data_IF_969619247557
#
_entry.id   IF_969619247557
#
_cell.length_a   1.000
_cell.length_b   1.000
_cell.length_c   1.000
_cell.angle_alpha   90.00
_cell.angle_beta   90.00
_cell.angle_gamma   90.00
#
_symmetry.space_group_name_H-M   'P 1'
#
loop_
_entity.id
_entity.type
_entity.pdbx_description
1 polymer ?
#
# COMPACT_ATOMS: atom_id res chain seq x y z
N UNK A 1 9.00 -0.57 -4.85
CA UNK A 1 9.85 0.74 -5.29
C UNK A 1 9.13 2.12 -4.62
N UNK A 2 7.91 2.06 -5.14
CA UNK A 2 6.89 3.55 -5.04
C UNK A 2 5.91 3.52 -3.75
N UNK A 3 6.27 2.18 -2.87
CA UNK A 3 5.11 2.77 -1.68
C UNK A 3 5.34 3.99 -0.82
N UNK A 4 7.22 3.42 -0.57
CA UNK A 4 6.78 4.40 0.45
C UNK A 4 6.35 6.02 0.25
N UNK A 5 6.97 6.29 -0.98
CA UNK A 5 6.71 7.45 -1.41
C UNK A 5 4.91 8.33 -1.65
N UNK A 6 4.64 6.89 -1.74
CA UNK A 6 3.02 7.13 -1.87
C UNK A 6 2.45 7.22 -0.66
N UNK A 7 2.94 6.36 0.74
CA UNK A 7 2.66 6.81 1.79
C UNK A 7 2.85 8.65 2.51
N UNK A 8 4.20 8.87 1.66
CA UNK A 8 4.68 9.97 2.23
C UNK A 8 3.66 11.35 1.35
N UNK A 9 2.98 10.63 0.12
CA UNK A 9 2.41 12.07 -0.27
C UNK A 9 0.98 12.22 0.53
N UNK A 10 0.49 10.90 1.16
CA UNK A 10 -0.55 10.80 2.00
C UNK A 10 -0.74 11.47 3.06
N UNK A 11 0.83 10.96 3.78
CA UNK A 11 0.76 12.28 5.03
C UNK A 11 0.94 13.46 4.54
N UNK A 12 1.92 13.81 3.67
CA UNK A 12 1.80 15.40 3.21
C UNK A 12 0.43 16.24 2.78
N UNK A 13 -0.13 15.52 2.64
CA UNK A 13 -1.72 16.15 2.23
C UNK A 13 -2.50 16.00 3.12
N UNK A 14 -2.44 14.49 4.12
CA UNK A 14 -3.23 14.72 5.57
C UNK A 14 -2.81 16.06 6.46
N UNK A 15 -1.69 16.42 6.34
CA UNK A 15 -0.53 17.47 7.13
C UNK A 15 -1.17 18.58 6.96
N UNK A 16 -1.39 18.52 5.58
CA UNK A 16 -2.06 20.13 4.56
C UNK A 16 -3.81 20.62 5.11
N UNK A 17 -4.61 19.72 5.27
CA UNK A 17 -5.39 19.36 5.59
C UNK A 17 -5.97 19.18 7.01
N UNK A 18 -5.29 19.07 7.63
CA UNK A 18 -5.28 18.56 9.42
C UNK A 18 -3.90 18.78 10.18
N UNK A 19 -3.92 19.39 11.13
CA UNK A 19 -3.34 19.67 11.91
C UNK A 19 -2.70 17.92 12.84
N UNK A 20 -2.94 16.81 12.26
CA UNK A 20 -2.97 15.93 13.18
C UNK A 20 -1.04 15.17 13.29
N UNK A 21 -0.18 15.77 12.28
CA UNK A 21 0.58 15.72 12.47
C UNK A 21 1.81 16.68 13.14
N UNK A 22 1.47 17.80 13.93
CA UNK A 22 1.81 18.59 13.89
C UNK A 22 2.56 19.29 12.98
N UNK A 23 3.55 20.84 13.57
CA UNK A 23 4.43 21.59 12.67
C UNK A 23 5.47 19.86 11.59
N UNK A 24 4.90 20.45 10.47
CA UNK A 24 5.88 19.43 9.84
C UNK A 24 6.62 19.96 9.04
N UNK A 25 7.90 19.61 8.84
CA UNK A 25 9.38 19.79 8.23
C UNK A 25 9.19 19.93 6.38
N UNK A 26 10.25 20.84 6.12
CA UNK A 26 10.21 20.46 4.80
C UNK A 26 10.94 19.26 4.02
N UNK A 27 11.31 18.24 5.02
CA UNK A 27 11.79 17.11 4.52
C UNK A 27 10.38 16.49 3.88
N UNK A 28 9.53 16.48 4.81
CA UNK A 28 8.10 16.17 4.39
C UNK A 28 8.25 16.06 3.10
N UNK A 29 7.95 17.43 2.06
CA UNK A 29 7.99 17.79 0.78
C UNK A 29 8.96 16.75 -0.39
N UNK A 30 9.94 16.34 0.56
CA UNK A 30 11.03 15.64 -0.40
C UNK A 30 11.05 14.44 -1.02
N UNK A 31 10.84 14.24 -2.69
CA UNK A 31 10.68 13.10 -3.36
C UNK A 31 11.33 11.98 -2.74
N UNK A 32 10.68 10.88 -2.80
CA UNK A 32 11.31 9.54 -2.20
C UNK A 32 12.19 9.44 -0.97
N UNK A 33 11.86 10.73 -0.09
CA UNK A 33 12.49 10.92 1.62
C UNK A 33 12.05 9.24 2.41
N UNK A 34 10.92 8.88 2.45
CA UNK A 34 10.31 7.66 2.51
C UNK A 34 10.58 6.18 1.59
N UNK A 35 11.40 5.81 2.04
CA UNK A 35 11.68 4.66 0.79
C UNK A 35 10.52 3.56 1.06
N UNK A 36 10.54 2.75 -0.14
CA UNK A 36 9.53 1.47 0.45
C UNK A 36 10.20 0.22 1.69
N UNK A 37 10.84 0.22 2.27
CA UNK A 37 12.08 -0.50 3.12
C UNK A 37 11.51 0.15 4.18
N UNK A 38 11.93 1.52 4.44
CA UNK A 38 11.42 2.20 5.67
C UNK A 38 9.90 2.06 5.57
N UNK A 39 8.65 2.06 4.70
CA UNK A 39 7.54 1.74 4.87
C UNK A 39 7.06 0.67 5.42
N UNK A 40 7.68 -0.32 5.12
CA UNK A 40 7.96 -1.84 5.20
C UNK A 40 8.27 -2.23 6.73
N UNK A 41 9.43 -1.54 7.17
CA UNK A 41 9.74 -1.51 8.73
C UNK A 41 8.51 -0.83 9.36
N UNK A 42 7.71 0.26 9.26
CA UNK A 42 6.75 0.70 9.56
C UNK A 42 5.50 -0.10 9.69
N UNK A 43 5.62 -0.92 9.07
CA UNK A 43 4.13 -2.34 8.77
C UNK A 43 4.60 -2.88 9.62
N UNK A 44 5.76 -3.68 9.69
CA UNK A 44 5.75 -4.59 10.41
C UNK A 44 6.14 -4.76 11.91
N UNK A 45 6.11 -3.28 12.06
CA UNK A 45 6.36 -3.35 14.00
C UNK A 45 4.77 -3.43 14.56
N UNK A 46 5.13 -4.75 14.89
CA UNK A 46 4.07 -4.90 16.04
C UNK A 46 4.26 -4.44 17.41
N UNK A 47 5.41 -3.89 17.68
CA UNK A 47 5.57 -2.84 19.31
C UNK A 47 4.31 -2.30 19.68
N UNK A 48 4.27 -2.56 20.90
CA UNK A 48 2.97 -2.02 21.77
C UNK A 48 2.91 0.03 21.22
N UNK A 49 4.07 0.31 21.37
CA UNK A 49 4.20 1.69 20.89
C UNK A 49 4.57 2.11 19.82
N UNK A 50 4.82 1.03 19.14
CA UNK A 50 4.76 1.39 17.70
C UNK A 50 6.50 2.19 17.35
N UNK A 51 7.31 1.59 18.27
CA UNK A 51 8.50 2.44 18.61
C UNK A 51 9.70 2.41 17.32
N UNK A 52 9.35 1.44 16.40
CA UNK A 52 10.02 1.76 15.27
C UNK A 52 9.19 2.72 13.95
N UNK A 53 8.03 2.43 13.75
CA UNK A 53 7.16 3.86 13.44
C UNK A 53 7.32 5.23 13.84
N UNK A 54 7.59 5.65 15.33
CA UNK A 54 8.11 6.07 16.14
C UNK A 54 9.68 6.84 15.54
N UNK A 55 10.44 6.32 15.51
CA UNK A 55 11.71 6.35 15.27
C UNK A 55 11.82 6.51 13.59
N UNK A 56 11.30 6.31 12.52
CA UNK A 56 10.85 6.30 10.83
C UNK A 56 10.84 7.85 10.72
N UNK A 57 9.58 8.02 11.69
CA UNK A 57 8.96 9.49 11.33
C UNK A 57 9.56 10.79 11.79
N UNK A 58 10.22 10.57 13.24
CA UNK A 58 11.31 11.48 13.82
C UNK A 58 12.77 11.63 12.54
N UNK A 59 13.02 10.49 12.33
CA UNK A 59 14.39 10.57 11.94
C UNK A 59 14.17 11.12 10.00
N UNK A 60 13.34 10.63 9.58
CA UNK A 60 13.13 10.72 8.01
C UNK A 60 12.24 12.05 7.60
N UNK A 61 10.88 11.75 8.61
CA UNK A 61 9.45 13.12 8.12
C UNK A 61 10.17 14.21 9.20
N UNK A 62 10.66 14.21 9.82
CA UNK A 62 10.96 15.00 11.23
C UNK A 62 9.42 15.68 12.13
N UNK A 63 8.91 14.03 11.93
CA UNK A 63 7.48 14.52 12.62
C UNK A 63 7.76 13.96 14.02
N UNK A 64 8.12 14.97 15.20
CA UNK A 64 8.89 14.41 16.51
C UNK A 64 7.67 13.98 17.32
N UNK A 65 8.03 13.28 18.44
CA UNK A 65 7.25 12.49 19.36
C UNK A 65 5.40 12.91 19.07
N UNK A 66 5.09 12.36 18.08
CA UNK A 66 3.51 12.07 18.21
C UNK A 66 2.89 10.73 19.01
N UNK A 67 1.59 11.48 19.39
CA UNK A 67 1.27 10.57 20.11
C UNK A 67 0.66 9.34 19.68
N UNK A 68 0.37 7.70 20.29
CA UNK A 68 0.51 6.89 19.61
C UNK A 68 -0.63 6.85 18.75
N UNK A 69 -2.09 7.63 18.86
CA UNK A 69 -2.84 7.48 17.99
C UNK A 69 -2.35 8.16 16.45
N UNK A 70 -1.09 8.92 16.12
CA UNK A 70 -0.47 9.44 15.40
C UNK A 70 0.11 8.14 14.79
N UNK A 71 0.76 7.58 15.23
CA UNK A 71 1.81 6.50 14.61
C UNK A 71 0.51 5.12 14.45
N UNK A 72 -0.36 5.02 15.29
CA UNK A 72 -1.22 4.09 14.45
C UNK A 72 -1.91 4.33 13.40
N UNK A 73 -2.72 6.17 13.49
CA UNK A 73 -3.06 6.33 12.17
C UNK A 73 -2.04 6.17 10.60
N UNK A 74 -0.49 6.19 10.98
CA UNK A 74 0.33 5.83 9.84
C UNK A 74 0.35 4.45 9.74
N UNK A 75 0.11 3.07 10.54
CA UNK A 75 0.31 1.82 10.43
C UNK A 75 -0.46 1.94 9.46
N UNK A 76 -1.79 2.18 10.05
CA UNK A 76 -3.57 2.27 8.95
C UNK A 76 -3.57 2.29 7.43
N UNK A 77 -2.62 4.02 7.03
CA UNK A 77 -2.22 4.99 5.99
C UNK A 77 -1.20 3.19 5.38
N UNK A 78 -0.35 2.57 5.90
CA UNK A 78 0.79 1.74 5.65
C UNK A 78 -0.19 0.49 4.83
N UNK A 79 -1.30 -0.13 5.59
CA UNK A 79 -1.85 -1.11 5.64
C UNK A 79 -3.05 -0.58 4.57
N UNK A 80 -3.71 0.04 4.42
CA UNK A 80 -4.30 0.53 3.09
C UNK A 80 -3.47 0.91 1.80
N UNK A 81 -2.40 1.07 1.89
CA UNK A 81 -1.44 1.31 0.34
C UNK A 81 -1.30 0.13 -0.16
N UNK A 82 -0.47 -0.55 0.98
CA UNK A 82 -0.29 -2.09 0.59
C UNK A 82 -1.19 -3.07 0.14
N UNK A 83 -2.63 -3.13 0.50
CA UNK A 83 -3.64 -3.81 0.58
C UNK A 83 -3.73 -3.78 -0.79
N UNK A 84 -3.86 -2.32 -1.10
CA UNK A 84 -4.26 -2.02 -2.87
C UNK A 84 -3.17 -2.48 -3.74
N UNK A 85 -1.76 -2.00 -3.38
CA UNK A 85 -0.82 -2.81 -3.96
C UNK A 85 -1.15 -4.25 -4.50
N UNK A 86 -1.40 -4.61 -3.14
CA UNK A 86 -1.27 -6.24 -2.86
C UNK A 86 -2.37 -6.51 -3.96
N UNK A 87 -3.47 -6.33 -3.99
CA UNK A 87 -5.03 -6.90 -4.83
C UNK A 87 -4.72 -5.94 -5.88
N UNK A 88 -4.24 -5.35 -6.47
CA UNK A 88 -3.30 -4.99 -7.65
C UNK A 88 -2.68 -6.02 -8.57
N UNK A 89 -1.57 -6.36 -7.91
CA UNK A 89 -0.85 -7.47 -8.33
C UNK A 89 -1.21 -8.77 -8.55
N UNK A 90 -2.51 -9.01 -7.48
CA UNK A 90 -3.24 -10.23 -7.04
C UNK A 90 -4.02 -10.28 -8.82
N UNK A 91 -5.03 -9.54 -9.02
CA UNK A 91 -5.68 -9.19 -9.94
C UNK A 91 -4.82 -9.12 -11.21
N UNK A 92 -3.57 -9.05 -11.72
CA UNK A 92 -2.57 -9.58 -12.59
C UNK A 92 -2.30 -10.94 -12.79
N UNK A 93 -1.79 -11.41 -11.54
CA UNK A 93 -1.79 -12.94 -11.59
C UNK A 93 -2.76 -13.18 -12.33
N UNK A 94 -3.99 -13.54 -11.34
CA UNK A 94 -4.98 -14.00 -11.81
C UNK A 94 -5.78 -13.84 -12.86
N UNK A 95 -5.22 -12.43 -13.96
CA UNK A 95 -5.66 -12.44 -15.02
C UNK A 95 -4.69 -13.51 -16.00
N UNK A 96 -3.49 -13.27 -16.02
CA UNK A 96 -2.58 -14.45 -16.18
C UNK A 96 -3.29 -16.05 -16.00
N UNK A 97 -3.28 -16.27 -15.48
CA UNK A 97 -4.13 -17.53 -14.88
C UNK A 97 -5.74 -17.57 -15.64
N UNK A 98 -6.00 -16.90 -15.87
CA UNK A 98 -7.23 -16.92 -16.40
C UNK A 98 -7.20 -17.45 -18.20
N UNK A 99 -5.88 -16.39 -18.50
CA UNK A 99 -5.51 -16.91 -20.13
C UNK A 99 -5.05 -17.59 -20.31
N UNK A 100 -4.34 -18.80 -19.25
CA UNK A 100 -3.59 -20.13 -19.80
C UNK A 100 -4.72 -20.85 -19.02
N UNK A 101 -5.93 -20.61 -18.93
CA UNK A 101 -6.98 -22.04 -18.87
C UNK A 101 -6.26 -22.02 -16.98
N UNK A 102 -5.67 -21.87 -16.11
CA UNK A 102 -5.23 -22.58 -14.46
C UNK A 102 -5.80 -21.76 -13.93
N UNK A 103 -6.97 -20.63 -13.89
CA UNK A 103 -7.53 -20.02 -12.41
C UNK A 103 -8.37 -21.07 -11.88
N UNK A 104 -7.91 -22.34 -11.86
CA UNK A 104 -8.66 -22.79 -11.21
C UNK A 104 -10.27 -23.39 -11.47
N UNK A 105 -11.01 -22.92 -12.67
CA UNK A 105 -12.78 -23.25 -12.83
C UNK A 105 -12.57 -24.21 -13.67
N UNK A 106 -11.60 -24.92 -13.99
CA UNK A 106 -11.68 -26.19 -14.97
C UNK A 106 -12.82 -26.99 -14.60
N UNK A 107 -13.12 -26.81 -13.71
CA UNK A 107 -14.39 -28.16 -12.86
C UNK A 107 -15.43 -27.25 -13.26
N UNK A 108 -15.89 -26.02 -13.55
CA UNK A 108 -17.10 -25.11 -13.62
C UNK A 108 -17.73 -25.30 -15.02
N UNK A 109 -16.77 -24.92 -15.58
CA UNK A 109 -16.96 -24.40 -17.69
C UNK A 109 -16.51 -25.61 -18.57
N UNK A 110 -17.37 -27.20 -18.23
CA UNK A 110 -17.57 -27.52 -19.12
C UNK A 110 -18.25 -27.06 -20.35
N UNK A 111 -17.97 -26.69 -21.56
CA UNK A 111 -18.38 -26.31 -22.68
C UNK A 111 -19.32 -24.62 -22.54
N UNK A 112 -18.55 -23.66 -23.39
CA UNK A 112 -19.15 -22.82 -24.43
C UNK A 112 -18.33 -22.26 -25.08
N UNK A 113 -17.66 -23.40 -25.89
CA UNK A 113 -16.74 -22.70 -27.48
C UNK A 113 -17.67 -22.55 -28.43
N UNK A 114 -18.44 -21.80 -28.78
CA UNK A 114 -19.44 -21.61 -29.70
C UNK A 114 -18.62 -22.11 -31.00
N UNK A 115 -18.82 -23.43 -31.53
CA UNK A 115 -18.68 -24.20 -33.01
C UNK A 115 -19.32 -23.22 -33.96
N UNK A 116 -19.11 -22.73 -35.06
CA UNK A 116 -19.49 -21.96 -35.92
C UNK A 116 -20.36 -22.76 -36.99
N UNK A 117 -21.20 -21.97 -37.34
CA UNK A 117 -22.38 -22.47 -38.86
C UNK A 117 -21.83 -22.93 -39.51
N UNK A 118 -21.97 -24.12 -40.44
CA UNK A 118 -22.49 -24.56 -41.81
C UNK A 118 -23.37 -24.55 -42.05
N UNK A 119 -24.10 -24.64 -43.04
CA UNK A 119 -24.12 -24.19 -44.22
C UNK A 119 -24.12 -24.69 -45.28
N UNK A 120 -25.50 -25.29 -45.72
CA UNK A 120 -25.89 -26.22 -46.72
C UNK A 120 -26.23 -27.56 -46.21
#
# INVERSE_FOLDING_TARGET
>A
MYLGDIVRRLIHKMSLESNIFGPVSSKLSARFVLSTLLMAAMHEDDTPNLSEVAKILEKTLDINDGPLKVRKLVVKICDVVTRRAARLAAAGIVGILKEIGRDGTAGITSRRVKSGKSGK
#
